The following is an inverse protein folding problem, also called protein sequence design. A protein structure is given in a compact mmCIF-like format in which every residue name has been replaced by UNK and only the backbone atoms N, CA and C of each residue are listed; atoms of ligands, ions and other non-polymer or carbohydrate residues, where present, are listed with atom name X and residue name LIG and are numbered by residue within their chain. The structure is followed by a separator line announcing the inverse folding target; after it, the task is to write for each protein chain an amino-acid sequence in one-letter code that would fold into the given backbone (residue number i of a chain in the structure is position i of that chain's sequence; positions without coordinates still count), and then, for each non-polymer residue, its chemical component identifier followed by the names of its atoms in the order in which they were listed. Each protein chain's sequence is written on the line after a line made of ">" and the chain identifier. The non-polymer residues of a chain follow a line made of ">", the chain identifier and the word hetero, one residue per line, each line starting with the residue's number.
data_IF_594269227111
#
_entry.id   IF_594269227111
#
_cell.length_a   1.000
_cell.length_b   1.000
_cell.length_c   1.000
_cell.angle_alpha   90.00
_cell.angle_beta   90.00
_cell.angle_gamma   90.00
#
_symmetry.space_group_name_H-M   'P 1'
#
loop_
_entity.id
_entity.type
_entity.pdbx_description
1 polymer ?
#
# COMPACT_ATOMS: atom_id res chain seq x y z
N UNK A 1 -26.77 -63.13 -19.90
CA UNK A 1 -25.97 -62.67 -19.19
C UNK A 1 -27.25 -61.28 -19.05
N UNK A 2 -27.56 -61.15 -17.49
CA UNK A 2 -28.36 -59.89 -16.90
C UNK A 2 -27.74 -58.16 -17.20
N UNK A 3 -29.25 -57.36 -17.55
CA UNK A 3 -28.73 -56.11 -17.50
C UNK A 3 -28.08 -55.97 -16.46
N UNK A 4 -27.99 -56.46 -15.04
CA UNK A 4 -27.03 -56.08 -14.48
C UNK A 4 -25.42 -55.58 -14.02
N UNK A 5 -24.92 -56.65 -14.79
CA UNK A 5 -23.63 -56.56 -15.45
C UNK A 5 -22.88 -55.28 -16.55
N UNK A 6 -24.05 -54.85 -16.89
CA UNK A 6 -23.60 -53.65 -17.93
C UNK A 6 -23.19 -52.08 -17.25
N UNK A 7 -24.39 -52.21 -15.94
CA UNK A 7 -24.19 -50.78 -14.74
C UNK A 7 -23.27 -50.65 -14.34
N UNK A 8 -22.34 -52.45 -13.80
CA UNK A 8 -21.25 -51.93 -12.81
C UNK A 8 -20.11 -51.39 -13.83
N UNK A 9 -19.94 -51.74 -14.97
CA UNK A 9 -18.67 -52.38 -15.74
C UNK A 9 -18.52 -49.87 -16.41
N UNK A 10 -19.86 -49.48 -16.42
CA UNK A 10 -20.22 -47.59 -16.24
C UNK A 10 -19.94 -46.92 -15.39
N UNK A 11 -19.51 -47.47 -14.19
CA UNK A 11 -19.48 -46.69 -12.76
C UNK A 11 -18.04 -46.98 -12.38
N UNK A 12 -17.03 -48.02 -13.27
CA UNK A 12 -15.59 -48.34 -12.47
C UNK A 12 -15.05 -48.02 -14.01
N UNK A 13 -14.94 -47.67 -14.97
CA UNK A 13 -14.65 -46.66 -16.00
C UNK A 13 -14.67 -44.90 -15.70
N UNK A 14 -15.73 -44.65 -15.06
CA UNK A 14 -15.73 -43.27 -14.76
C UNK A 14 -14.75 -42.74 -13.25
N UNK A 15 -14.41 -44.18 -12.61
CA UNK A 15 -14.07 -43.66 -11.14
C UNK A 15 -12.26 -43.84 -11.56
N UNK A 16 -12.01 -44.48 -12.78
CA UNK A 16 -10.59 -44.50 -12.98
C UNK A 16 -9.64 -43.43 -13.06
N UNK A 17 -10.74 -42.27 -14.55
CA UNK A 17 -9.53 -41.18 -14.88
C UNK A 17 -9.69 -39.95 -13.91
N UNK A 18 -10.80 -39.85 -12.35
CA UNK A 18 -10.41 -38.73 -11.66
C UNK A 18 -9.56 -38.55 -10.62
N UNK A 19 -8.94 -40.37 -10.29
CA UNK A 19 -8.11 -40.36 -9.29
C UNK A 19 -6.52 -40.50 -9.53
N UNK A 20 -6.09 -40.72 -10.67
CA UNK A 20 -5.03 -41.40 -11.63
C UNK A 20 -4.06 -39.79 -12.50
N UNK A 21 -4.51 -38.56 -11.95
CA UNK A 21 -3.87 -37.52 -12.46
C UNK A 21 -4.18 -36.31 -11.24
N UNK A 22 -4.37 -37.16 -10.47
CA UNK A 22 -3.61 -36.04 -9.04
C UNK A 22 -1.93 -36.04 -9.13
N UNK A 23 -1.59 -35.29 -10.17
CA UNK A 23 -0.42 -34.92 -10.10
C UNK A 23 0.32 -34.75 -8.76
N UNK A 24 0.89 -35.16 -7.72
CA UNK A 24 1.44 -34.97 -6.74
C UNK A 24 1.17 -33.52 -6.09
N UNK A 25 0.27 -32.99 -5.75
CA UNK A 25 0.00 -31.73 -5.33
C UNK A 25 0.07 -31.65 -3.57
N UNK A 26 1.50 -31.40 -3.32
CA UNK A 26 1.43 -31.10 -2.00
C UNK A 26 0.69 -29.53 -1.75
N UNK A 27 -0.32 -29.92 -1.13
CA UNK A 27 -1.16 -28.76 -0.14
C UNK A 27 -0.30 -27.54 0.42
N UNK A 28 -0.27 -26.88 0.26
CA UNK A 28 0.20 -26.02 1.35
C UNK A 28 -0.62 -25.42 2.26
N UNK A 29 -0.40 -25.30 3.55
CA UNK A 29 -1.11 -25.27 4.51
C UNK A 29 -1.44 -23.58 4.66
N UNK A 30 -2.95 -23.15 4.71
CA UNK A 30 -2.42 -21.71 4.60
C UNK A 30 -1.78 -21.04 5.06
N UNK A 31 -1.24 -21.23 6.58
CA UNK A 31 -0.78 -21.10 7.94
C UNK A 31 0.76 -20.89 7.53
N UNK A 32 1.10 -21.85 6.62
CA UNK A 32 3.06 -21.73 6.27
C UNK A 32 3.09 -20.59 5.03
N UNK A 33 2.06 -20.14 4.88
CA UNK A 33 2.09 -18.66 3.66
C UNK A 33 2.92 -17.87 4.60
N UNK A 34 3.85 -17.27 4.07
CA UNK A 34 4.62 -16.22 5.38
C UNK A 34 3.89 -14.88 4.40
N UNK A 35 3.85 -13.43 5.16
CA UNK A 35 3.07 -12.16 4.74
C UNK A 35 1.72 -11.72 5.41
N UNK A 36 1.51 -10.50 5.03
CA UNK A 36 0.12 -10.24 5.41
C UNK A 36 -0.84 -11.18 4.61
N UNK A 37 -1.14 -11.92 6.14
CA UNK A 37 -2.46 -12.36 6.15
C UNK A 37 -3.25 -12.09 7.34
N UNK A 38 -5.03 -11.75 6.86
CA UNK A 38 -5.82 -11.78 8.01
C UNK A 38 -7.00 -12.39 7.86
N UNK A 39 -7.85 -12.84 9.03
CA UNK A 39 -9.29 -13.44 9.28
C UNK A 39 -10.52 -12.76 9.10
N UNK A 40 -10.79 -13.12 7.48
CA UNK A 40 -11.99 -12.54 7.90
C UNK A 40 -13.25 -13.28 8.52
N UNK A 41 -13.74 -12.88 9.58
CA UNK A 41 -14.86 -13.24 10.05
C UNK A 41 -15.62 -13.43 9.66
N UNK A 42 -16.63 -12.45 8.32
CA UNK A 42 -17.77 -12.32 8.25
C UNK A 42 -17.90 -13.42 6.91
N UNK A 43 -16.64 -14.00 6.09
CA UNK A 43 -17.19 -14.38 4.87
C UNK A 43 -16.22 -16.09 5.67
N UNK A 44 -15.39 -15.93 6.83
CA UNK A 44 -15.07 -17.47 7.36
C UNK A 44 -13.55 -17.98 6.44
N UNK A 45 -12.98 -16.49 5.65
CA UNK A 45 -11.80 -16.82 5.09
C UNK A 45 -10.78 -15.95 4.99
N UNK A 46 -9.93 -16.42 4.94
CA UNK A 46 -8.57 -15.81 4.66
C UNK A 46 -8.15 -14.84 3.65
N UNK A 47 -7.70 -13.56 4.38
CA UNK A 47 -7.33 -12.77 3.45
C UNK A 47 -5.53 -12.89 3.16
N UNK A 48 -5.14 -11.90 1.81
CA UNK A 48 -3.70 -11.88 1.93
C UNK A 48 -3.58 -10.47 0.96
N UNK A 49 -3.21 -9.53 1.80
CA UNK A 49 -3.34 -8.53 1.65
C UNK A 49 -2.29 -7.38 1.24
N UNK A 50 -2.72 -6.33 -0.13
CA UNK A 50 -1.31 -5.93 0.05
C UNK A 50 -0.06 -5.29 -0.54
N UNK A 51 0.01 -5.59 -1.99
CA UNK A 51 1.34 -4.33 -2.82
C UNK A 51 1.01 -2.97 -2.17
N UNK A 52 2.30 -2.24 -2.56
CA UNK A 52 2.19 -0.83 -2.42
C UNK A 52 0.51 -0.48 -2.85
N UNK A 53 0.48 0.92 -2.59
CA UNK A 53 -1.34 1.47 -2.13
C UNK A 53 -0.67 1.71 -3.92
N UNK A 54 -2.31 1.45 -4.54
CA UNK A 54 -2.79 1.91 -5.33
C UNK A 54 -3.12 3.04 -6.09
N UNK A 55 -2.23 3.96 -6.48
CA UNK A 55 -2.57 5.62 -7.66
C UNK A 55 -4.05 6.02 -7.64
N UNK A 56 -4.48 7.15 -7.53
CA UNK A 56 -5.31 7.51 -7.43
C UNK A 56 -5.96 7.77 -9.31
N UNK A 57 -4.83 7.98 -10.01
CA UNK A 57 -4.79 8.22 -11.35
C UNK A 57 -4.22 7.61 -11.85
N UNK A 58 -4.72 7.04 -13.09
CA UNK A 58 -4.03 6.18 -14.02
C UNK A 58 -3.19 6.61 -15.12
N UNK A 59 -2.35 7.24 -14.60
CA UNK A 59 -1.05 7.75 -15.30
C UNK A 59 -0.03 8.05 -14.08
N UNK A 60 -0.01 7.40 -12.81
CA UNK A 60 0.36 6.76 -11.73
C UNK A 60 0.58 8.15 -11.09
N UNK A 61 0.20 9.21 -11.26
CA UNK A 61 0.70 10.50 -10.64
C UNK A 61 0.01 10.21 -8.65
N UNK A 62 0.50 10.68 -7.62
CA UNK A 62 -0.05 10.36 -6.38
C UNK A 62 -1.28 11.42 -6.00
N UNK A 63 -0.78 12.86 -6.62
CA UNK A 63 -1.84 13.87 -6.69
C UNK A 63 -2.20 14.65 -7.95
N UNK A 64 -2.98 15.35 -7.85
CA UNK A 64 -3.28 16.26 -9.07
C UNK A 64 -3.68 17.67 -8.59
N UNK A 65 -3.21 18.73 -8.82
CA UNK A 65 -3.64 19.92 -8.51
C UNK A 65 -4.20 21.28 -9.31
N UNK A 66 -4.91 22.01 -9.30
CA UNK A 66 -5.62 23.13 -9.54
C UNK A 66 -5.36 24.07 -9.22
N UNK A 67 -5.61 24.92 -10.08
CA UNK A 67 -5.45 26.84 -8.97
C UNK A 67 -6.14 27.81 -9.85
N UNK A 68 -7.68 27.31 -9.02
CA UNK A 68 -8.77 27.75 -10.24
C UNK A 68 -8.69 29.97 -9.98
N UNK A 69 -8.49 30.22 -8.85
CA UNK A 69 -8.85 31.41 -8.36
C UNK A 69 -10.28 31.54 -8.51
N UNK A 70 -11.39 31.15 -7.47
CA UNK A 70 -12.76 30.56 -7.83
C UNK A 70 -12.94 31.45 -6.82
N UNK A 71 -14.11 32.52 -6.78
CA UNK A 71 -14.88 33.11 -5.47
C UNK A 71 -16.64 32.46 -5.65
N UNK A 72 -16.57 31.97 -4.98
CA UNK A 72 -17.92 31.02 -4.59
C UNK A 72 -18.80 32.25 -3.47
N UNK A 73 -19.78 32.63 -4.00
CA UNK A 73 -20.84 33.46 -3.93
C UNK A 73 -21.98 32.87 -3.20
N UNK A 74 -22.45 33.10 -1.94
CA UNK A 74 -23.79 32.87 -1.60
C UNK A 74 -25.08 33.24 -2.67
N UNK A 75 -25.86 31.68 -2.85
CA UNK A 75 -27.10 32.16 -3.74
C UNK A 75 -26.90 31.96 -5.07
N UNK A 76 -25.54 31.92 -5.74
CA UNK A 76 -25.06 32.00 -6.82
C UNK A 76 -24.71 30.01 -7.30
N UNK A 77 -25.13 29.58 -8.48
CA UNK A 77 -25.17 28.21 -9.08
C UNK A 77 -23.78 27.57 -8.52
N UNK A 78 -23.78 26.05 -8.34
CA UNK A 78 -22.45 25.73 -8.40
C UNK A 78 -21.31 26.06 -9.53
N UNK A 79 -20.15 26.51 -9.06
CA UNK A 79 -18.80 26.93 -9.85
C UNK A 79 -18.08 25.61 -9.90
N UNK A 80 -17.68 25.53 -11.03
CA UNK A 80 -16.36 24.71 -11.37
C UNK A 80 -15.13 25.33 -10.85
N UNK A 81 -14.73 24.31 -9.98
CA UNK A 81 -13.49 23.91 -9.31
C UNK A 81 -12.36 23.68 -10.20
N UNK A 82 -12.74 22.98 -11.21
CA UNK A 82 -11.39 22.26 -11.73
C UNK A 82 -11.87 20.62 -12.68
N UNK A 83 -11.47 20.36 -13.65
CA UNK A 83 -11.73 18.72 -13.96
C UNK A 83 -10.14 18.15 -13.87
N UNK A 84 -10.76 16.91 -13.39
CA UNK A 84 -9.75 15.96 -12.89
C UNK A 84 -9.87 14.79 -13.97
N UNK A 85 -8.96 14.76 -15.43
CA UNK A 85 -8.95 13.15 -16.04
C UNK A 85 -8.18 12.24 -15.21
N UNK A 86 -9.03 11.06 -15.52
CA UNK A 86 -8.10 9.52 -15.26
C UNK A 86 -8.29 9.15 -13.61
N UNK A 87 -9.02 9.82 -13.04
CA UNK A 87 -8.79 9.31 -12.24
C UNK A 87 -9.96 7.94 -11.71
N UNK A 88 -9.20 6.69 -11.31
CA UNK A 88 -10.16 5.68 -11.19
C UNK A 88 -11.15 5.56 -10.56
N UNK A 89 -12.14 4.69 -10.88
CA UNK A 89 -13.04 4.04 -10.43
C UNK A 89 -12.91 3.45 -8.90
N UNK A 90 -13.95 3.39 -8.36
CA UNK A 90 -14.23 2.70 -6.99
C UNK A 90 -13.10 3.49 -5.57
N UNK A 91 -12.84 4.18 -5.74
CA UNK A 91 -11.49 4.61 -4.96
C UNK A 91 -12.47 5.50 -3.76
N UNK A 92 -11.71 5.30 -2.69
CA UNK A 92 -11.42 6.64 -1.70
C UNK A 92 -10.27 7.61 -1.67
N UNK A 93 -10.55 8.87 -1.65
CA UNK A 93 -9.96 9.69 -2.20
C UNK A 93 -10.13 11.43 -1.13
N UNK A 94 -9.30 12.29 -1.08
CA UNK A 94 -9.43 13.26 -0.77
C UNK A 94 -9.37 14.78 -1.36
N UNK A 95 -10.82 15.79 -1.33
CA UNK A 95 -10.51 16.84 -2.22
C UNK A 95 -9.87 17.77 -0.88
N UNK A 96 -8.60 18.18 -0.96
CA UNK A 96 -8.42 19.93 -0.15
C UNK A 96 -8.67 20.71 -1.24
N UNK A 97 -8.83 21.58 -0.23
CA UNK A 97 -9.07 23.32 -0.87
C UNK A 97 -8.31 24.35 0.15
N UNK A 98 -7.67 25.46 -0.45
CA UNK A 98 -6.97 26.20 0.05
C UNK A 98 -7.53 27.54 -0.41
N UNK A 99 -8.21 27.96 1.06
CA UNK A 99 -9.09 29.09 1.23
C UNK A 99 -8.27 30.14 1.65
N UNK A 100 -8.29 31.79 0.25
CA UNK A 100 -7.79 32.65 0.96
C UNK A 100 -8.39 33.90 1.72
N UNK A 101 -9.65 33.91 1.45
CA UNK A 101 -10.88 34.51 2.32
C UNK A 101 -12.33 33.53 2.23
N UNK A 102 -12.83 33.78 3.29
CA UNK A 102 -13.76 33.00 3.87
C UNK A 102 -14.37 34.01 5.15
N UNK A 103 -15.68 34.19 5.16
CA UNK A 103 -16.94 34.82 5.66
C UNK A 103 -17.17 33.66 6.85
N UNK A 104 -16.89 32.29 7.02
CA UNK A 104 -17.35 31.39 7.65
C UNK A 104 -18.63 31.10 7.04
N UNK A 105 -19.02 29.66 6.83
CA UNK A 105 -20.13 29.06 6.32
C UNK A 105 -19.73 27.88 5.73
N UNK A 106 -21.08 27.19 5.41
CA UNK A 106 -20.83 25.90 4.74
C UNK A 106 -20.44 25.86 2.78
N UNK A 107 -19.49 25.06 3.08
CA UNK A 107 -19.31 24.71 1.67
C UNK A 107 -19.97 23.35 0.77
N UNK A 108 -20.65 23.26 0.40
CA UNK A 108 -20.88 22.32 -0.85
C UNK A 108 -19.98 21.99 -1.81
N UNK A 109 -19.74 20.68 -1.73
CA UNK A 109 -19.06 20.45 -3.08
C UNK A 109 -19.98 18.99 -3.30
N UNK A 110 -19.90 19.52 -4.59
CA UNK A 110 -20.09 18.32 -5.77
C UNK A 110 -19.03 17.92 -6.89
N UNK A 111 -18.99 16.67 -7.14
CA UNK A 111 -18.22 15.56 -7.56
C UNK A 111 -19.35 15.72 -8.75
N UNK A 112 -18.66 15.91 -10.21
CA UNK A 112 -19.77 15.83 -11.04
C UNK A 112 -19.11 14.70 -12.36
N UNK A 113 -19.46 13.69 -12.97
CA UNK A 113 -19.48 13.55 -14.57
C UNK A 113 -19.54 14.46 -15.13
N UNK A 114 -19.06 14.27 -16.58
CA UNK A 114 -18.61 15.14 -17.50
C UNK A 114 -19.72 15.46 -18.14
N UNK A 115 -21.28 14.87 -17.99
CA UNK A 115 -22.63 14.83 -18.54
C UNK A 115 -23.65 16.24 -17.58
N UNK A 116 -22.22 16.14 -16.58
CA UNK A 116 -23.06 17.05 -15.58
C UNK A 116 -23.88 16.31 -14.00
N UNK A 117 -23.79 14.58 -13.79
CA UNK A 117 -24.28 14.01 -13.22
C UNK A 117 -23.59 14.14 -11.68
N UNK A 118 -24.32 14.01 -10.94
CA UNK A 118 -24.13 14.23 -9.54
C UNK A 118 -23.28 13.14 -8.88
N UNK A 119 -22.06 13.12 -9.00
CA UNK A 119 -21.83 11.32 -8.31
C UNK A 119 -21.79 11.41 -6.76
N UNK A 120 -21.52 12.79 -6.30
CA UNK A 120 -21.41 12.54 -4.77
C UNK A 120 -21.91 14.25 -4.68
N UNK A 121 -22.10 14.39 -3.06
CA UNK A 121 -22.21 16.15 -2.91
C UNK A 121 -21.57 15.56 -1.30
N UNK A 122 -20.86 16.75 -0.92
CA UNK A 122 -20.72 16.93 0.36
C UNK A 122 -20.52 18.36 0.72
N UNK A 123 -21.16 18.76 2.23
CA UNK A 123 -20.90 19.61 2.99
C UNK A 123 -19.66 19.61 3.78
N UNK A 124 -18.96 20.77 4.11
CA UNK A 124 -18.19 20.83 4.83
C UNK A 124 -18.17 22.53 5.22
N UNK A 125 -17.89 22.69 6.34
CA UNK A 125 -17.88 23.87 7.27
C UNK A 125 -16.51 24.92 7.22
N UNK A 126 -16.37 25.88 6.69
CA UNK A 126 -15.02 26.51 6.90
C UNK A 126 -15.02 28.10 7.79
N UNK A 127 -13.56 28.10 7.78
CA UNK A 127 -13.84 29.25 8.50
C UNK A 127 -12.88 30.16 8.10
N UNK A 128 -12.40 31.44 8.49
CA UNK A 128 -11.44 32.25 7.95
C UNK A 128 -9.94 31.73 7.36
N UNK A 129 -9.76 31.80 6.10
CA UNK A 129 -8.41 31.01 5.81
C UNK A 129 -7.85 29.69 6.16
N UNK A 130 -7.10 28.84 5.38
CA UNK A 130 -6.58 27.95 5.44
C UNK A 130 -7.03 26.92 4.33
N UNK A 131 -6.44 25.33 5.35
CA UNK A 131 -7.05 23.96 3.98
C UNK A 131 -8.30 23.50 4.86
N UNK A 132 -9.70 22.98 3.63
CA UNK A 132 -11.07 22.48 3.99
C UNK A 132 -10.32 21.01 3.37
N UNK A 133 -10.93 20.01 4.27
CA UNK A 133 -10.63 18.54 3.48
C UNK A 133 -11.78 18.07 3.73
N UNK A 134 -12.32 17.25 2.82
CA UNK A 134 -13.11 16.94 2.21
C UNK A 134 -13.30 15.31 1.50
N UNK A 135 -13.63 14.21 2.27
CA UNK A 135 -13.54 12.67 2.07
C UNK A 135 -14.60 12.83 0.76
N UNK A 136 -14.08 11.81 -0.45
CA UNK A 136 -14.23 11.70 -1.64
C UNK A 136 -14.77 10.07 -1.66
N UNK A 137 -15.23 9.78 -2.98
CA UNK A 137 -15.36 8.40 -3.03
C UNK A 137 -15.73 8.50 -4.72
N UNK A 138 -15.16 7.47 -5.50
CA UNK A 138 -15.42 7.76 -7.30
C UNK A 138 -16.77 6.46 -7.33
N UNK A 139 -17.92 6.08 -7.78
CA UNK A 139 -18.56 5.10 -8.40
C UNK A 139 -17.90 3.69 -8.85
N UNK A 140 -18.44 2.94 -8.52
CA UNK A 140 -17.83 1.54 -9.31
C UNK A 140 -17.71 1.38 -10.52
N UNK A 141 -19.09 2.03 -11.15
CA UNK A 141 -19.73 1.98 -12.64
C UNK A 141 -18.71 3.41 -13.35
N UNK A 142 -18.24 4.36 -12.78
CA UNK A 142 -17.88 5.29 -13.65
C UNK A 142 -16.75 4.85 -14.53
N UNK A 143 -17.08 5.00 -15.69
CA UNK A 143 -16.36 4.60 -17.30
C UNK A 143 -15.11 5.44 -16.81
N UNK A 144 -14.19 4.80 -17.57
CA UNK A 144 -12.86 4.79 -16.83
C UNK A 144 -12.20 6.31 -17.82
N UNK A 145 -13.21 6.67 -18.72
CA UNK A 145 -12.48 7.66 -19.32
C UNK A 145 -13.32 8.79 -18.98
N UNK A 146 -13.83 9.06 -18.44
CA UNK A 146 -15.30 9.85 -17.89
C UNK A 146 -13.80 11.01 -16.57
N UNK A 147 -13.61 11.97 -17.40
CA UNK A 147 -13.28 13.30 -15.94
C UNK A 147 -14.51 13.29 -15.25
N UNK A 148 -13.42 13.69 -13.86
CA UNK A 148 -14.50 13.91 -13.07
C UNK A 148 -14.51 15.98 -12.90
N UNK A 149 -15.59 16.13 -12.85
CA UNK A 149 -15.63 17.97 -12.78
C UNK A 149 -15.86 18.19 -10.92
N UNK A 150 -14.95 18.80 -10.50
CA UNK A 150 -15.40 19.51 -9.05
C UNK A 150 -16.23 20.87 -8.81
N UNK A 151 -17.15 20.75 -8.60
CA UNK A 151 -18.01 22.33 -8.37
C UNK A 151 -18.19 22.45 -6.85
N UNK A 152 -18.28 24.18 -6.85
CA UNK A 152 -18.61 24.26 -5.13
C UNK A 152 -20.05 25.26 -5.23
N UNK A 153 -20.70 25.30 -4.25
CA UNK A 153 -21.60 26.16 -3.87
C UNK A 153 -21.31 26.40 -1.98
N UNK A 154 -21.89 27.75 -2.13
CA UNK A 154 -21.54 28.23 -0.59
C UNK A 154 -22.71 28.87 0.21
N UNK A 155 -22.92 28.95 1.54
CA UNK A 155 -23.94 29.68 2.29
C UNK A 155 -23.20 30.96 2.45
N UNK A 156 -21.50 30.80 2.85
CA UNK A 156 -20.54 32.50 2.80
C UNK A 156 -20.03 32.35 1.91
N UNK A 157 -19.19 33.82 1.60
CA UNK A 157 -18.50 34.28 0.65
C UNK A 157 -17.27 33.83 0.75
N UNK A 158 -16.80 32.71 -0.21
CA UNK A 158 -15.27 32.06 -0.20
C UNK A 158 -14.56 32.16 -1.68
N UNK A 159 -13.23 32.43 -1.02
CA UNK A 159 -12.38 32.92 -2.54
C UNK A 159 -11.69 30.89 -2.37
N UNK A 160 -11.98 29.98 -3.12
CA UNK A 160 -11.13 28.74 -3.18
C UNK A 160 -9.58 29.20 -4.56
N UNK A 161 -8.54 28.90 -3.71
CA UNK A 161 -7.11 29.81 -4.66
C UNK A 161 -6.50 28.03 -5.33
N UNK A 162 -6.91 27.53 -4.58
CA UNK A 162 -6.51 25.74 -5.29
C UNK A 162 -6.87 24.65 -4.96
N UNK A 163 -7.24 23.61 -5.63
CA UNK A 163 -7.86 22.37 -4.96
C UNK A 163 -6.69 21.16 -5.77
N UNK A 164 -6.78 20.21 -4.24
CA UNK A 164 -5.61 18.96 -4.55
C UNK A 164 -6.20 17.92 -4.48
N UNK A 165 -6.78 16.87 -5.09
CA UNK A 165 -6.91 15.54 -5.33
C UNK A 165 -5.72 14.60 -4.83
N UNK A 166 -6.06 14.33 -3.70
CA UNK A 166 -4.81 13.14 -3.35
C UNK A 166 -5.07 11.60 -2.63
N UNK A 167 -5.19 10.59 -2.25
CA UNK A 167 -5.60 10.16 -1.20
C UNK A 167 -4.63 10.39 0.10
N UNK A 168 -4.85 10.40 1.13
CA UNK A 168 -4.28 10.17 2.57
C UNK A 168 -3.88 8.39 2.97
N UNK A 169 -2.91 8.61 3.64
CA UNK A 169 -2.36 7.42 4.57
C UNK A 169 -3.64 6.35 4.94
N UNK A 170 -4.77 6.87 5.64
CA UNK A 170 -5.73 6.51 6.45
C UNK A 170 -6.93 5.52 4.99
N UNK A 171 -6.53 6.65 3.66
CA UNK A 171 -7.53 6.20 2.46
C UNK A 171 -6.34 4.82 1.89
N UNK A 172 -5.38 5.23 1.42
CA UNK A 172 -4.22 4.39 1.05
C UNK A 172 -4.09 3.09 1.81
N UNK A 173 -3.92 2.84 2.78
CA UNK A 173 -4.20 1.58 3.83
C UNK A 173 -4.87 1.18 4.27
N UNK A 174 -5.80 1.88 4.47
CA UNK A 174 -7.21 1.94 4.91
C UNK A 174 -7.33 1.96 6.65
N UNK A 175 -6.12 2.73 6.87
CA UNK A 175 -5.72 2.55 8.28
C UNK A 175 -7.22 2.88 9.34
N UNK A 176 -7.94 3.68 9.28
CA UNK A 176 -9.29 3.78 9.70
C UNK A 176 -10.79 2.85 9.93
N UNK A 177 -10.49 1.89 8.92
CA UNK A 177 -11.79 0.79 8.49
C UNK A 177 -11.50 -0.32 9.70
N UNK A 178 -12.71 -0.79 9.85
CA UNK A 178 -12.81 -1.87 10.58
C UNK A 178 -12.38 -3.12 10.25
N UNK A 179 -10.85 -2.72 8.91
CA UNK A 179 -10.71 -3.86 8.12
C UNK A 179 -9.59 -2.90 7.74
N UNK A 180 -8.54 -2.24 8.94
CA UNK A 180 -7.42 -2.19 8.35
C UNK A 180 -6.49 -2.99 7.67
N UNK A 181 -5.39 -2.16 6.95
CA UNK A 181 -4.23 -3.35 6.86
C UNK A 181 -3.12 -3.80 8.02
N UNK A 182 -3.16 -4.94 8.08
CA UNK A 182 -2.39 -5.51 9.20
C UNK A 182 -1.00 -5.88 9.21
N UNK A 183 0.14 -5.99 10.04
CA UNK A 183 1.40 -6.09 9.77
C UNK A 183 2.32 -5.17 8.98
N UNK A 184 1.88 -4.33 9.42
CA UNK A 184 2.68 -3.13 8.28
C UNK A 184 3.75 -2.41 9.70
N UNK A 185 4.80 -2.05 9.36
CA UNK A 185 5.29 -1.18 10.35
C UNK A 185 5.49 0.27 9.40
N UNK A 186 5.20 0.90 10.10
CA UNK A 186 4.69 2.74 9.28
C UNK A 186 4.86 3.96 10.54
N UNK A 187 5.53 5.19 10.17
CA UNK A 187 5.02 6.40 10.47
C UNK A 187 4.32 7.54 9.38
N UNK A 188 3.35 7.98 10.03
CA UNK A 188 2.54 9.27 9.09
C UNK A 188 3.27 10.15 9.92
N UNK A 189 3.56 11.32 9.41
CA UNK A 189 4.28 12.38 9.60
C UNK A 189 3.25 13.92 9.86
N UNK A 190 3.74 14.59 10.49
CA UNK A 190 2.51 15.78 10.35
C UNK A 190 2.06 16.14 11.58
N UNK A 191 1.12 17.28 11.43
CA UNK A 191 0.66 17.39 12.42
C UNK A 191 0.09 16.42 13.43
N UNK A 192 -0.30 15.21 12.96
CA UNK A 192 -0.76 13.82 13.75
C UNK A 192 0.18 12.85 13.83
N UNK A 193 1.16 13.12 13.91
CA UNK A 193 2.86 12.30 13.96
C UNK A 193 2.45 10.77 15.11
N UNK A 194 2.11 10.17 14.07
CA UNK A 194 1.37 8.88 14.30
C UNK A 194 2.57 7.48 14.23
N UNK A 195 2.55 6.52 14.61
CA UNK A 195 3.56 5.29 14.32
C UNK A 195 2.51 3.97 14.53
N UNK A 196 3.21 3.28 14.11
CA UNK A 196 2.95 1.30 14.24
C UNK A 196 3.11 1.29 15.71
N UNK A 197 2.42 0.52 16.62
CA UNK A 197 2.85 -0.03 17.99
C UNK A 197 4.23 -0.66 17.75
N UNK A 198 4.25 -0.59 18.85
CA UNK A 198 6.19 -1.07 18.88
C UNK A 198 7.15 0.31 18.59
N UNK A 199 6.77 1.25 18.01
CA UNK A 199 7.89 2.47 17.34
C UNK A 199 7.20 4.06 18.59
N UNK A 200 8.77 4.48 18.24
CA UNK A 200 8.53 5.77 18.87
C UNK A 200 9.35 7.14 17.95
N UNK A 201 9.17 8.09 18.45
CA UNK A 201 9.71 9.31 17.74
C UNK A 201 11.27 8.71 18.29
N UNK A 202 12.13 9.26 16.98
CA UNK A 202 13.50 9.44 17.75
C UNK A 202 13.75 11.01 17.43
N UNK A 203 15.50 11.09 18.27
CA UNK A 203 15.48 12.28 18.52
C UNK A 203 17.09 12.21 17.71
N UNK A 204 17.48 12.90 17.58
CA UNK A 204 18.74 13.71 17.18
C UNK A 204 19.59 14.19 17.59
N UNK A 205 20.75 14.72 18.09
CA UNK A 205 21.77 15.78 18.38
C UNK A 205 22.07 16.58 17.54
N UNK A 206 21.57 17.79 16.78
CA UNK A 206 21.89 18.87 16.11
C UNK A 206 23.67 19.39 16.08
N UNK A 207 24.11 18.70 14.50
CA UNK A 207 25.55 19.26 14.63
C UNK A 207 26.55 20.05 15.30
N UNK A 208 25.57 21.57 14.87
CA UNK A 208 25.99 22.78 14.93
C UNK A 208 25.80 23.11 16.47
N UNK A 209 24.60 23.20 17.20
CA UNK A 209 24.26 23.94 18.67
C UNK A 209 24.24 22.84 19.28
N UNK A 210 24.78 21.56 19.38
CA UNK A 210 24.63 20.55 19.91
C UNK A 210 23.37 19.96 21.14
N UNK A 211 22.71 20.99 20.45
CA UNK A 211 21.12 20.76 21.19
C UNK A 211 20.07 18.96 20.80
N UNK A 212 19.44 18.57 21.44
CA UNK A 212 19.04 17.63 21.06
C UNK A 212 17.21 17.97 20.80
N UNK A 213 17.03 17.86 19.14
CA UNK A 213 15.75 17.51 18.68
C UNK A 213 15.34 16.67 18.35
N UNK A 214 14.05 16.85 18.67
CA UNK A 214 12.98 15.69 17.89
C UNK A 214 12.98 15.26 16.55
N UNK A 215 11.52 14.70 16.35
CA UNK A 215 11.19 14.34 14.50
C UNK A 215 10.97 15.63 14.58
N UNK A 216 11.18 15.70 12.61
CA UNK A 216 11.00 16.92 12.10
C UNK A 216 10.31 17.54 12.16
N UNK A 217 9.89 19.23 12.20
CA UNK A 217 9.02 20.06 12.14
C UNK A 217 7.85 19.87 11.09
N UNK A 218 6.67 19.98 11.55
CA UNK A 218 5.45 19.25 11.07
C UNK A 218 4.12 21.11 10.31
N UNK A 219 4.15 20.35 9.12
CA UNK A 219 3.30 21.78 8.46
C UNK A 219 2.11 20.96 7.75
N UNK A 220 1.37 21.81 7.03
CA UNK A 220 0.53 21.34 5.96
C UNK A 220 0.83 21.62 4.16
N UNK A 221 1.19 21.19 3.46
CA UNK A 221 1.50 21.49 2.20
C UNK A 221 0.27 20.65 1.06
N UNK A 222 0.08 21.57 0.75
CA UNK A 222 -1.22 20.86 -0.37
C UNK A 222 -2.65 19.98 -0.17
N UNK A 223 -2.74 20.37 1.42
CA UNK A 223 -3.53 19.95 2.31
C UNK A 223 -3.19 18.46 3.19
N UNK A 224 -2.25 18.19 2.80
CA UNK A 224 -1.45 16.94 3.54
C UNK A 224 -0.40 17.76 4.29
N UNK A 225 -0.79 16.98 5.72
CA UNK A 225 0.16 16.87 6.65
C UNK A 225 1.43 16.02 6.68
N UNK A 226 2.43 16.90 7.02
CA UNK A 226 4.11 16.43 6.14
C UNK A 226 4.90 17.05 7.45
N UNK A 227 5.59 15.65 7.59
CA UNK A 227 7.35 16.21 8.46
C UNK A 227 8.01 16.93 7.60
N UNK A 228 8.84 18.04 7.77
CA UNK A 228 9.34 19.10 7.28
C UNK A 228 11.16 18.40 7.27
N UNK A 229 11.54 18.08 6.50
CA UNK A 229 12.82 17.30 6.37
C UNK A 229 13.69 18.57 6.04
N UNK A 230 14.92 18.82 6.78
CA UNK A 230 16.08 19.88 6.53
C UNK A 230 17.38 19.06 6.11
N UNK A 231 18.35 19.66 5.70
CA UNK A 231 20.02 18.64 5.50
C UNK A 231 20.29 18.78 6.97
N UNK A 232 20.09 17.86 7.82
CA UNK A 232 20.23 16.96 9.45
C UNK A 232 19.98 15.54 8.79
N UNK A 233 20.10 14.25 9.99
CA UNK A 233 20.09 13.33 10.05
C UNK A 233 18.89 12.97 10.67
N UNK A 234 17.50 12.83 10.28
CA UNK A 234 16.53 12.62 11.31
C UNK A 234 16.24 11.16 11.13
N UNK A 235 16.31 10.36 12.58
CA UNK A 235 15.58 8.58 12.33
C UNK A 235 14.31 9.11 11.88
N UNK A 236 13.95 8.54 10.84
CA UNK A 236 12.09 8.66 10.19
C UNK A 236 11.66 7.19 10.98
N UNK A 237 12.40 6.11 11.56
CA UNK A 237 11.65 5.20 11.80
C UNK A 237 12.50 4.59 13.23
N UNK A 238 11.97 4.44 13.99
CA UNK A 238 12.36 4.11 15.72
C UNK A 238 12.19 3.01 16.52
N UNK A 239 12.80 2.11 17.44
CA UNK A 239 12.14 1.74 18.78
C UNK A 239 12.61 2.03 19.90
N UNK A 240 12.02 1.58 20.91
CA UNK A 240 12.05 1.92 22.13
C UNK A 240 13.31 0.75 22.80
N UNK A 241 14.75 1.55 23.51
CA UNK A 241 15.80 1.16 23.44
C UNK A 241 15.69 -0.31 24.05
N UNK A 242 16.84 -0.72 23.76
CA UNK A 242 17.24 -2.50 24.44
C UNK A 242 17.89 -3.30 23.22
N UNK A 243 18.22 -4.57 24.23
CA UNK A 243 18.75 -6.04 23.00
C UNK A 243 17.96 -6.89 22.25
N UNK A 244 16.63 -6.33 22.74
CA UNK A 244 15.18 -6.77 22.15
C UNK A 244 14.90 -5.56 20.94
N UNK A 245 15.32 -4.38 21.17
CA UNK A 245 15.10 -3.22 20.18
C UNK A 245 15.55 -3.31 18.46
N UNK A 246 15.44 -3.93 18.20
CA UNK A 246 15.43 -4.01 16.24
C UNK A 246 13.89 -3.40 16.16
N UNK A 247 13.72 -2.85 15.11
CA UNK A 247 12.60 -2.35 14.19
C UNK A 247 12.18 -3.74 14.26
N UNK A 248 10.51 -4.15 14.25
CA UNK A 248 10.33 -5.46 14.02
C UNK A 248 10.17 -5.13 12.25
N UNK A 249 10.34 -5.62 11.44
CA UNK A 249 10.12 -6.04 10.68
C UNK A 249 8.82 -7.41 10.05
N UNK A 250 7.98 -6.93 9.51
CA UNK A 250 7.01 -7.75 8.97
C UNK A 250 7.99 -8.67 7.28
N UNK A 251 8.81 -9.66 7.99
CA UNK A 251 8.94 -11.22 7.47
C UNK A 251 10.09 -11.58 8.19
N UNK A 252 10.08 -12.61 8.70
CA UNK A 252 11.19 -14.01 9.19
C UNK A 252 10.83 -15.14 8.17
N UNK A 253 12.35 -14.95 7.24
CA UNK A 253 11.87 -15.90 5.53
C UNK A 253 12.23 -15.13 4.21
N UNK A 254 13.26 -15.18 3.82
CA UNK A 254 13.82 -14.97 2.45
C UNK A 254 13.33 -14.16 1.16
N UNK A 255 12.21 -13.63 1.40
CA UNK A 255 11.59 -12.55 0.56
C UNK A 255 11.75 -10.91 1.03
N UNK A 256 11.81 -10.61 2.03
CA UNK A 256 12.08 -9.20 2.64
C UNK A 256 10.69 -8.50 2.32
N UNK A 257 10.84 -7.18 2.63
CA UNK A 257 10.05 -5.88 2.71
C UNK A 257 9.93 -5.12 1.84
N UNK A 258 8.74 -4.41 1.52
CA UNK A 258 8.95 -3.22 0.43
C UNK A 258 8.36 -1.54 1.82
N UNK A 259 9.80 -1.24 1.52
CA UNK A 259 9.63 -0.07 1.45
C UNK A 259 8.41 1.22 0.82
N UNK A 260 7.65 2.09 1.52
CA UNK A 260 7.14 2.48 0.68
C UNK A 260 6.87 3.73 1.28
N UNK A 261 6.94 5.10 0.29
CA UNK A 261 7.09 6.38 0.86
C UNK A 261 6.28 7.53 0.32
N UNK A 262 6.07 8.37 0.37
CA UNK A 262 5.46 9.57 0.12
C UNK A 262 5.95 10.99 0.27
N UNK A 263 6.70 11.64 -0.59
CA UNK A 263 7.01 13.42 -0.19
C UNK A 263 7.21 13.99 -1.32
N UNK A 264 8.00 15.19 -1.50
CA UNK A 264 8.40 16.21 -1.81
C UNK A 264 9.45 17.07 -1.84
N UNK A 265 10.17 17.08 -2.76
CA UNK A 265 11.60 17.74 -2.76
C UNK A 265 12.64 16.99 -3.19
N UNK A 266 13.79 17.03 -2.66
CA UNK A 266 14.99 16.00 -3.17
C UNK A 266 15.21 16.07 -2.12
N UNK A 267 15.72 14.55 -1.52
CA UNK A 267 16.41 14.47 -0.41
C UNK A 267 17.05 12.61 -0.95
N UNK A 268 18.13 12.27 0.47
CA UNK A 268 18.42 10.95 0.42
C UNK A 268 18.06 10.11 1.48
N UNK A 269 17.20 8.78 1.25
CA UNK A 269 16.96 7.87 2.29
C UNK A 269 18.04 6.92 2.58
N UNK A 270 18.86 7.42 3.36
CA UNK A 270 20.46 6.32 3.96
C UNK A 270 19.34 5.04 4.51
N UNK A 271 18.98 3.91 4.25
CA UNK A 271 18.54 2.55 4.77
C UNK A 271 20.24 2.20 5.62
N UNK A 272 19.94 1.88 6.94
CA UNK A 272 21.00 1.23 7.06
C UNK A 272 20.99 -0.01 7.28
N UNK A 273 22.28 -1.02 7.43
CA UNK A 273 22.06 -2.35 8.02
C UNK A 273 23.10 -2.35 9.40
N UNK A 274 22.88 -3.81 10.00
CA UNK A 274 23.29 -3.81 10.77
C UNK A 274 24.68 -4.88 10.21
N UNK A 275 25.08 -5.46 9.66
CA UNK A 275 26.17 -5.76 8.87
C UNK A 275 27.09 -5.60 8.39
N UNK A 276 27.00 -4.15 8.41
CA UNK A 276 28.18 -3.03 7.97
C UNK A 276 28.35 -2.62 8.50
N UNK A 277 28.79 -1.80 9.55
CA UNK A 277 28.82 -0.46 10.61
C UNK A 277 29.12 0.17 10.04
N UNK A 278 29.73 0.72 8.90
CA UNK A 278 30.70 1.70 8.30
C UNK A 278 29.45 2.45 7.12
N UNK A 279 28.88 1.66 6.65
CA UNK A 279 27.96 2.05 5.35
C UNK A 279 26.36 1.65 5.43
N UNK A 280 25.62 3.03 4.73
CA UNK A 280 24.51 2.51 3.99
C UNK A 280 24.37 1.59 3.33
N UNK A 281 23.39 0.45 4.14
CA UNK A 281 23.00 -0.63 2.87
C UNK A 281 22.39 0.45 1.13
N UNK A 282 21.66 0.92 1.64
CA UNK A 282 21.02 1.61 0.31
C UNK A 282 21.08 3.12 0.67
N UNK A 283 21.46 4.08 -0.24
CA UNK A 283 21.29 5.48 -0.57
C UNK A 283 20.46 5.69 -1.38
N UNK A 284 19.00 5.84 -1.47
CA UNK A 284 18.23 6.16 -2.22
C UNK A 284 18.02 7.59 -2.66
N UNK A 285 17.90 8.13 -3.76
CA UNK A 285 17.38 9.44 -3.66
C UNK A 285 16.11 9.63 -3.97
N UNK A 286 15.56 10.56 -3.09
CA UNK A 286 14.51 10.36 -3.28
C UNK A 286 13.47 11.48 -3.69
N UNK A 287 12.96 11.53 -4.69
CA UNK A 287 12.45 12.60 -4.93
C UNK A 287 12.74 13.24 -6.68
N UNK A 288 12.65 14.76 -6.96
CA UNK A 288 12.91 15.29 -8.37
C UNK A 288 12.52 16.53 -8.20
N UNK A 289 12.87 17.59 -8.47
CA UNK A 289 12.61 18.94 -8.73
C UNK A 289 11.52 19.02 -9.18
N UNK A 290 10.77 18.30 -9.71
CA UNK A 290 9.28 18.41 -9.93
C UNK A 290 8.32 17.43 -8.69
N UNK A 291 7.31 18.46 -7.83
CA UNK A 291 6.43 18.02 -7.13
C UNK A 291 6.73 16.43 -6.36
N UNK A 292 5.02 16.19 -6.24
CA UNK A 292 4.81 15.07 -5.01
C UNK A 292 5.28 13.82 -5.88
N UNK A 293 6.03 12.67 -5.22
CA UNK A 293 6.37 11.09 -5.30
C UNK A 293 5.71 10.18 -4.81
N UNK A 294 5.61 9.53 -5.04
CA UNK A 294 5.34 7.94 -4.09
C UNK A 294 6.40 6.95 -5.09
N UNK A 295 7.15 6.65 -3.91
CA UNK A 295 8.21 5.40 -4.22
C UNK A 295 7.98 4.07 -3.59
N UNK A 296 7.91 3.01 -4.16
CA UNK A 296 8.51 1.84 -3.95
C UNK A 296 9.79 0.92 -3.69
N UNK A 297 10.20 0.71 -2.93
CA UNK A 297 11.52 -0.24 -2.45
C UNK A 297 11.37 -1.88 -2.08
N UNK A 298 12.18 -2.64 -2.58
CA UNK A 298 12.09 -3.90 -2.25
C UNK A 298 13.48 -3.48 -1.56
N UNK A 299 13.53 -4.22 -0.14
CA UNK A 299 14.52 -4.60 0.71
C UNK A 299 14.78 -5.59 0.76
N UNK A 300 16.40 -5.90 0.48
CA UNK A 300 16.81 -7.34 0.16
C UNK A 300 16.97 -8.20 1.85
N UNK A 301 16.29 -9.15 2.27
CA UNK A 301 16.06 -9.77 3.33
C UNK A 301 17.34 -10.04 3.97
N UNK A 302 18.99 -10.50 3.26
CA UNK A 302 20.21 -10.67 3.62
C UNK A 302 20.65 -9.79 4.40
N UNK A 303 20.24 -7.83 4.79
CA UNK A 303 20.25 -7.01 5.08
C UNK A 303 19.52 -6.96 6.28
N UNK A 304 18.44 -7.02 6.41
CA UNK A 304 17.43 -7.21 7.68
C UNK A 304 17.57 -8.19 9.49
N UNK A 305 18.61 -8.30 9.30
CA UNK A 305 19.15 -9.11 10.50
C UNK A 305 19.64 -10.27 10.58
N UNK A 306 20.89 -10.96 11.02
CA UNK A 306 21.34 -12.29 11.16
C UNK A 306 21.20 -13.60 12.11
N UNK A 307 20.43 -12.56 13.24
CA UNK A 307 19.44 -13.38 14.27
C UNK A 307 18.13 -14.58 13.96
N UNK A 308 17.81 -14.30 12.67
CA UNK A 308 16.83 -15.00 11.75
C UNK A 308 15.16 -14.54 13.05
N UNK A 309 15.52 -13.63 13.67
CA UNK A 309 14.63 -13.38 14.59
C UNK A 309 12.87 -12.60 14.12
N UNK A 310 13.12 -11.92 13.21
CA UNK A 310 12.27 -11.41 12.50
C UNK A 310 12.02 -9.64 13.19
N UNK A 311 13.17 -9.08 13.24
CA UNK A 311 13.51 -8.08 14.65
C UNK A 311 14.69 -7.84 13.59
N UNK A 312 14.74 -6.60 12.82
CA UNK A 312 15.75 -5.71 12.51
C UNK A 312 16.40 -4.90 13.62
N UNK A 313 17.69 -5.24 14.00
CA UNK A 313 18.73 -4.71 14.76
C UNK A 313 19.38 -3.49 14.14
N UNK A 314 18.57 -2.75 14.10
CA UNK A 314 19.58 -1.48 13.54
C UNK A 314 20.62 -1.22 14.54
N UNK A 315 21.11 0.07 13.49
CA UNK A 315 22.07 0.65 13.97
C UNK A 315 21.98 1.75 14.89
N UNK A 316 23.33 2.10 16.08
CA UNK A 316 23.51 3.38 16.82
C UNK A 316 24.83 3.46 17.50
N UNK A 317 25.57 3.69 16.32
CA UNK A 317 26.84 4.12 16.49
C UNK A 317 27.39 4.92 16.91
N UNK A 318 25.80 6.38 16.11
CA UNK A 318 26.12 7.36 17.08
C UNK A 318 25.39 7.98 17.79
N UNK A 319 26.44 9.01 19.04
CA UNK A 319 25.95 9.87 19.93
C UNK A 319 24.73 10.23 19.70
N UNK A 320 24.66 10.94 18.73
CA UNK A 320 23.72 11.65 18.14
C UNK A 320 22.32 10.99 17.74
N UNK A 321 22.15 9.97 18.03
CA UNK A 321 20.97 8.73 17.61
C UNK A 321 20.23 8.23 18.47
N UNK A 322 19.07 8.41 19.46
CA UNK A 322 18.81 7.98 20.60
C UNK A 322 17.94 6.80 20.21
N UNK A 323 17.66 5.40 19.85
CA UNK A 323 17.35 4.15 19.15
C UNK A 323 18.22 3.51 18.23
N UNK A 324 17.01 2.67 17.61
CA UNK A 324 17.86 1.72 16.47
C UNK A 324 17.16 2.21 15.71
N UNK A 325 18.03 2.68 14.49
CA UNK A 325 17.00 3.58 13.21
C UNK A 325 17.40 2.95 12.01
N UNK A 326 16.16 2.71 11.26
CA UNK A 326 16.19 2.06 10.20
C UNK A 326 16.35 2.99 8.47
N UNK A 327 15.87 3.72 8.77
CA UNK A 327 15.97 5.38 7.57
C UNK A 327 15.92 6.10 8.37
N UNK A 328 16.77 7.20 7.92
CA UNK A 328 17.46 8.15 8.42
C UNK A 328 17.28 9.03 7.29
N UNK A 329 16.95 10.57 7.04
CA UNK A 329 16.72 11.09 6.07
C UNK A 329 18.43 11.95 6.27
N UNK A 330 18.35 12.52 4.59
CA UNK A 330 19.39 13.46 4.37
C UNK A 330 19.50 14.30 3.21
N UNK A 331 18.78 15.65 3.66
CA UNK A 331 18.32 16.45 2.41
C UNK A 331 16.99 17.54 2.91
N UNK A 332 16.74 17.82 1.89
CA UNK A 332 15.80 18.98 2.16
C UNK A 332 14.17 18.70 1.45
N UNK A 333 13.03 18.71 2.11
CA UNK A 333 11.87 18.35 1.45
C UNK A 333 10.56 17.64 2.63
N UNK A 334 9.59 17.37 2.24
CA UNK A 334 8.29 17.12 3.03
C UNK A 334 8.70 15.66 3.05
N UNK A 335 7.81 14.64 4.20
CA UNK A 335 7.84 13.27 3.70
C UNK A 335 5.95 13.80 4.37
N UNK A 336 5.37 12.47 4.06
CA UNK A 336 3.74 12.35 4.51
C UNK A 336 3.68 11.20 4.69
N UNK A 337 4.23 9.93 4.71
CA UNK A 337 4.84 8.80 5.50
C UNK A 337 5.39 7.77 4.71
N UNK A 338 6.04 7.49 5.86
CA UNK A 338 6.96 5.83 5.62
C UNK A 338 6.28 4.02 6.12
N UNK A 339 6.30 3.69 5.15
CA UNK A 339 5.77 2.10 5.59
C UNK A 339 6.90 1.23 5.07
N UNK A 340 6.45 -0.01 5.58
CA UNK A 340 7.42 -1.15 5.59
C UNK A 340 5.81 -2.07 5.42
N UNK A 341 5.80 -3.03 3.96
CA UNK A 341 4.96 -3.38 3.93
C UNK A 341 5.59 -5.05 3.46
N UNK A 342 5.10 -6.66 4.22
CA UNK A 342 5.24 -8.06 4.13
C UNK A 342 5.46 -7.74 2.87
N UNK A 343 6.45 -8.70 1.99
CA UNK A 343 6.09 -9.41 0.63
C UNK A 343 5.46 -11.12 1.01
N UNK A 344 4.21 -11.37 0.11
CA UNK A 344 3.84 -13.12 0.35
C UNK A 344 4.43 -14.22 -0.02
N UNK A 345 4.94 -14.79 0.81
CA UNK A 345 6.50 -15.74 0.31
C UNK A 345 6.07 -16.82 0.20
N UNK A 346 6.16 -18.05 -0.51
CA UNK A 346 5.80 -19.59 -0.43
C UNK A 346 7.03 -20.14 -1.10
N UNK A 347 7.40 -20.96 0.01
CA UNK A 347 8.96 -21.83 -0.25
C UNK A 347 8.27 -23.07 -1.57
N UNK A 348 9.34 -23.29 -2.23
CA UNK A 348 8.93 -24.27 -3.46
C UNK A 348 9.52 -25.21 -3.08
N UNK A 349 9.38 -26.60 -3.28
CA UNK A 349 10.61 -27.96 -3.07
C UNK A 349 11.25 -27.56 -3.94
N UNK A 350 12.86 -27.99 -3.87
CA UNK A 350 13.81 -27.38 -4.65
C UNK A 350 13.60 -28.37 -5.70
N UNK A 351 13.57 -28.08 -7.41
CA UNK A 351 13.76 -28.93 -8.55
C UNK A 351 12.63 -29.42 -8.66
N UNK A 352 11.62 -29.31 -8.41
CA UNK A 352 10.33 -30.37 -8.45
C UNK A 352 9.05 -29.63 -8.91
N UNK A 353 8.83 -28.47 -8.34
CA UNK A 353 7.69 -27.44 -8.55
C UNK A 353 7.75 -27.34 -10.11
N UNK A 354 6.48 -27.76 -10.72
CA UNK A 354 5.58 -27.71 -11.79
C UNK A 354 4.88 -26.49 -12.29
N UNK A 355 4.20 -26.32 -11.05
CA UNK A 355 2.88 -25.24 -11.09
C UNK A 355 2.07 -25.27 -9.57
N UNK A 356 2.07 -23.49 -9.61
CA UNK A 356 1.06 -23.52 -8.02
C UNK A 356 0.01 -23.41 -9.00
N UNK A 357 -1.10 -23.57 -7.83
CA UNK A 357 -2.95 -23.41 -7.83
C UNK A 357 -3.30 -23.30 -6.56
N UNK A 358 -4.39 -22.28 -6.83
CA UNK A 358 -5.18 -21.96 -5.50
C UNK A 358 -6.21 -21.50 -6.35
N UNK A 359 -7.71 -21.56 -5.10
CA UNK A 359 -8.86 -21.04 -4.89
C UNK A 359 -9.16 -19.38 -4.50
N UNK A 360 -9.66 -18.79 -5.36
CA UNK A 360 -9.38 -16.95 -5.08
C UNK A 360 -11.30 -17.27 -4.98
N UNK A 361 -12.06 -16.05 -4.20
CA UNK A 361 -12.89 -15.12 -4.23
C UNK A 361 -12.98 -14.68 -5.28
N UNK A 362 -14.22 -14.54 -6.67
CA UNK A 362 -13.69 -13.69 -7.34
C UNK A 362 -14.79 -12.54 -7.22
N UNK A 363 -15.08 -11.68 -8.19
CA UNK A 363 -16.45 -10.41 -8.24
C UNK A 363 -17.63 -10.92 -8.07
N UNK A 364 -18.00 -12.11 -8.74
CA UNK A 364 -19.35 -12.85 -8.76
C UNK A 364 -19.42 -13.44 -7.22
N UNK A 365 -18.65 -13.65 -6.40
CA UNK A 365 -18.61 -14.16 -5.22
C UNK A 365 -18.46 -15.47 -5.87
N UNK A 366 -17.82 -15.57 -5.96
CA UNK A 366 -17.58 -17.21 -6.69
C UNK A 366 -16.15 -17.66 -6.58
N UNK A 367 -16.21 -19.58 -5.81
CA UNK A 367 -14.89 -20.02 -5.67
C UNK A 367 -14.40 -20.57 -7.10
N UNK A 368 -12.89 -19.27 -7.41
CA UNK A 368 -12.69 -19.80 -8.66
C UNK A 368 -11.58 -20.09 -9.27
N UNK A 369 -11.03 -21.23 -9.45
CA UNK A 369 -9.13 -21.29 -9.57
C UNK A 369 -8.29 -21.04 -10.38
N UNK A 370 -7.49 -20.74 -9.86
CA UNK A 370 -6.57 -20.45 -10.31
C UNK A 370 -5.27 -21.08 -11.09
N UNK A 371 -4.12 -21.66 -11.70
CA UNK A 371 -3.40 -22.48 -12.18
C UNK A 371 -2.21 -21.49 -13.03
N UNK A 372 -0.69 -21.67 -12.83
CA UNK A 372 -0.26 -21.00 -13.78
C UNK A 372 1.14 -22.09 -13.22
N UNK A 373 2.09 -22.33 -14.84
CA UNK A 373 3.48 -22.76 -14.41
C UNK A 373 4.38 -22.10 -13.58
N UNK A 374 5.35 -23.20 -12.84
CA UNK A 374 6.34 -22.45 -12.25
C UNK A 374 8.01 -23.15 -13.47
N UNK A 375 8.76 -22.00 -13.28
CA UNK A 375 10.18 -22.30 -13.66
C UNK A 375 10.85 -23.68 -12.91
N UNK A 376 11.73 -23.94 -13.70
CA UNK A 376 12.52 -25.28 -13.04
C UNK A 376 13.33 -24.79 -12.19
N UNK A 377 13.92 -23.48 -12.22
CA UNK A 377 14.77 -22.46 -11.47
C UNK A 377 14.26 -21.98 -9.98
N UNK A 378 13.12 -21.59 -9.91
CA UNK A 378 12.41 -21.32 -9.00
C UNK A 378 12.32 -21.75 -7.58
N UNK A 379 12.78 -20.97 -6.88
CA UNK A 379 12.99 -21.16 -5.32
C UNK A 379 11.79 -21.17 -4.44
N UNK A 380 11.38 -20.27 -4.52
CA UNK A 380 9.67 -19.50 -4.06
C UNK A 380 8.92 -18.86 -4.58
N UNK A 381 8.05 -18.82 -4.23
CA UNK A 381 6.55 -18.30 -5.48
C UNK A 381 5.99 -16.72 -4.61
N UNK A 382 5.49 -15.65 -4.72
CA UNK A 382 5.15 -14.59 -4.24
C UNK A 382 3.93 -14.21 -4.63
N UNK A 383 2.89 -13.37 -4.01
CA UNK A 383 1.33 -12.63 -4.51
C UNK A 383 1.77 -11.75 -4.37
N UNK A 384 1.59 -10.96 -5.34
CA UNK A 384 1.88 -9.35 -5.87
C UNK A 384 0.38 -8.73 -6.00
N UNK A 385 -0.07 -7.83 -5.67
CA UNK A 385 -1.08 -6.96 -5.74
C UNK A 385 -0.42 -5.71 -7.36
N UNK A 386 -0.57 -5.93 -8.19
CA UNK A 386 -0.47 -5.56 -9.11
C UNK A 386 -1.52 -3.97 -9.56
N UNK A 387 -2.62 -3.97 -9.69
CA UNK A 387 -4.01 -3.34 -9.79
C UNK A 387 -5.09 -3.74 -8.96
N UNK A 388 -5.92 -2.89 -8.78
CA UNK A 388 -7.43 -2.71 -8.44
C UNK A 388 -7.90 -4.13 -9.13
N UNK A 389 -7.89 -5.27 -8.15
CA UNK A 389 -8.35 -6.79 -8.26
C UNK A 389 -7.70 -7.16 -9.35
N UNK A 390 -6.58 -7.22 -9.22
CA UNK A 390 -5.53 -8.32 -10.38
C UNK A 390 -4.31 -8.28 -9.03
N UNK A 391 -3.91 -9.01 -8.87
CA UNK A 391 -2.46 -10.35 -8.32
C UNK A 391 -1.90 -10.80 -8.95
N UNK A 392 -0.87 -10.41 -9.09
CA UNK A 392 0.37 -11.64 -9.82
C UNK A 392 1.17 -12.33 -8.85
N UNK A 393 1.13 -13.22 -9.71
CA UNK A 393 2.15 -14.41 -8.89
C UNK A 393 3.50 -14.03 -9.51
N UNK A 394 4.41 -14.01 -8.73
CA UNK A 394 5.85 -13.91 -8.69
C UNK A 394 6.51 -15.28 -8.87
N UNK A 395 7.56 -15.59 -9.25
CA UNK A 395 8.85 -16.57 -8.82
C UNK A 395 10.12 -15.69 -8.83
N UNK A 396 10.66 -16.16 -7.58
CA UNK A 396 12.05 -16.11 -7.27
C UNK A 396 13.26 -17.23 -7.80
N UNK A 397 13.87 -16.35 -8.68
CA UNK A 397 14.84 -17.53 -9.99
C UNK A 397 16.35 -16.64 -8.88
N UNK A 398 17.11 -17.53 -9.61
CA UNK A 398 18.79 -17.78 -9.32
C UNK A 398 19.16 -15.64 -9.57
N UNK A 399 18.08 -15.55 -11.06
CA UNK A 399 18.67 -14.31 -11.42
C UNK A 399 18.00 -12.87 -11.01
N UNK A 400 17.02 -13.81 -9.89
CA UNK A 400 15.54 -12.79 -8.80
C UNK A 400 14.59 -13.09 -9.22
N UNK A 401 13.80 -12.24 -9.01
CA UNK A 401 12.47 -12.07 -9.25
C UNK A 401 11.49 -11.93 -10.79
N UNK A 402 10.86 -12.84 -10.97
CA UNK A 402 10.22 -12.70 -11.87
C UNK A 402 8.45 -13.28 -12.50
N UNK A 403 7.90 -12.30 -13.49
CA UNK A 403 6.36 -12.52 -13.04
C UNK A 403 5.82 -13.60 -13.93
N UNK A 404 5.10 -14.51 -13.03
CA UNK A 404 4.52 -15.83 -13.53
C UNK A 404 2.65 -15.55 -14.51
N UNK A 405 2.00 -14.77 -13.67
CA UNK A 405 0.89 -14.50 -14.40
C UNK A 405 -0.07 -14.46 -13.15
N UNK A 406 -1.11 -13.93 -14.18
CA UNK A 406 -1.95 -12.68 -13.33
C UNK A 406 -3.48 -13.16 -12.99
N UNK A 407 -4.17 -13.30 -11.50
CA UNK A 407 -5.31 -13.57 -10.94
C UNK A 407 -5.78 -12.45 -11.86
N UNK A 408 -6.68 -12.54 -12.19
CA UNK A 408 -7.91 -11.55 -12.45
C UNK A 408 -9.07 -11.36 -11.60
N UNK A 409 -9.91 -10.29 -11.54
CA UNK A 409 -11.03 -9.65 -10.77
C UNK A 409 -11.44 -10.69 -9.35
N UNK A 410 -10.67 -10.37 -8.60
CA UNK A 410 -10.66 -10.41 -7.21
C UNK A 410 -11.76 -9.67 -7.01
N UNK A 411 -12.92 -10.55 -5.58
CA UNK A 411 -13.83 -9.82 -4.99
C UNK A 411 -13.79 -8.88 -4.38
N UNK A 412 -12.70 -8.10 -4.21
CA UNK A 412 -12.41 -6.95 -3.39
C UNK A 412 -11.33 -6.04 -3.99
N UNK A 413 -10.81 -4.95 -3.86
CA UNK A 413 -9.63 -4.50 -4.56
C UNK A 413 -8.87 -4.88 -3.09
N UNK A 414 -7.32 -4.61 -4.12
CA UNK A 414 -6.04 -5.00 -3.37
C UNK A 414 -6.28 -5.66 -2.46
N UNK A 415 -7.07 -6.64 -2.02
CA UNK A 415 -7.02 -8.29 -1.51
C UNK A 415 -7.44 -9.57 -2.04
N UNK A 416 -6.87 -10.33 -2.17
CA UNK A 416 -7.46 -11.47 -2.47
C UNK A 416 -7.83 -12.43 -1.37
N UNK A 417 -8.66 -12.84 -1.58
CA UNK A 417 -9.63 -13.63 -0.07
C UNK A 417 -9.18 -14.90 -1.16
N UNK A 418 -8.78 -15.69 -0.80
CA UNK A 418 -8.20 -17.30 -1.29
C UNK A 418 -8.77 -18.31 0.09
N UNK A 419 -8.98 -19.12 -0.39
CA UNK A 419 -10.03 -20.60 0.24
C UNK A 419 -8.73 -21.19 1.01
N UNK A 420 -9.31 -21.38 2.30
CA UNK A 420 -8.18 -21.70 3.39
C UNK A 420 -7.72 -23.40 2.50
N UNK A 421 -6.19 -24.22 2.72
CA UNK A 421 -5.67 -24.74 2.32
C UNK A 421 -6.51 -25.35 0.39
N UNK A 422 -6.18 -24.31 -0.19
CA UNK A 422 -6.32 -24.49 -1.46
C UNK A 422 -5.04 -24.26 -2.28
N UNK A 423 -3.70 -23.59 -1.69
CA UNK A 423 -2.55 -23.15 -2.48
C UNK A 423 -2.19 -24.63 -2.60
N UNK A 424 -1.77 -24.93 -3.76
CA UNK A 424 -1.20 -26.74 -3.73
C UNK A 424 0.14 -26.21 -5.45
N UNK A 425 1.23 -26.76 -4.98
CA UNK A 425 2.37 -26.63 -5.50
C UNK A 425 2.45 -28.18 -5.73
N UNK A 426 2.51 -28.71 -7.21
CA UNK A 426 2.41 -29.83 -8.24
C UNK A 426 3.96 -29.82 -8.00
N UNK A 427 3.83 -30.75 -8.19
CA UNK A 427 5.27 -31.92 -7.90
C UNK A 427 5.23 -33.17 -8.43
N UNK A 428 6.32 -33.46 -9.42
CA UNK A 428 5.92 -35.36 -10.12
C UNK A 428 6.19 -36.26 -9.25
N UNK A 429 5.37 -37.04 -9.66
CA UNK A 429 5.13 -38.22 -8.44
C UNK A 429 6.77 -38.47 -8.31
N UNK A 430 6.77 -39.61 -7.29
CA UNK A 430 8.26 -39.50 -6.38
C UNK A 430 9.17 -40.62 -7.45
#
# INVERSE_FOLDING_TARGET
>A
MSRVARTCILWLVCMVDAGALADSATRVQFENIEGAKRWDRDAGTWELAYGGPLQLFRDGRCLQSEAPDVVVRPGAPAMSLGRFPGVRPALSFTCALELAQGQGGVLTLQLCQTDGAIISERMATFGADGWLSVACQTPPDTDDDTALELRASATGQVTVTRVVLSRRFEQLFQADTPFPLQGMAWHKFGASDTFSPHFEAGNYRHHRTGDWRGLCPTEVRDGIAVGVLNKSYYPLLCTRLGAQAGVPVPVRGAGGCRLCWRGVGEYTLPIISDSVPTRAYKNERVGGPDGWHDTELALDPNFLDSSGNGIWNGFREYDWQCGTTLVTNYGDGAIDYLVLLPQNRIPLPPGTARAISLRYLNQARQWTAFTTPIPDTAKAVGLVFQAERRTTLWSETETGWQPLGTIPDGVAPNRLLVEPNSIAVSVPPP
#
